data_IF_960701683095
#
_entry.id   IF_960701683095
#
_cell.length_a   1.000
_cell.length_b   1.000
_cell.length_c   1.000
_cell.angle_alpha   90.00
_cell.angle_beta   90.00
_cell.angle_gamma   90.00
#
_symmetry.space_group_name_H-M   'P 1'
#
loop_
_entity.id
_entity.type
_entity.pdbx_description
1 polymer ?
#
# COMPACT_ATOMS: atom_id res chain seq x y z
N UNK A 1 -4.65 23.45 -2.38
CA UNK A 1 -4.63 22.09 -3.24
C UNK A 1 -5.80 21.13 -2.25
N UNK A 2 -6.66 20.82 -3.10
CA UNK A 2 -7.51 19.95 -2.83
C UNK A 2 -7.44 18.47 -2.00
N UNK A 3 -8.03 18.06 -1.58
CA UNK A 3 -7.69 16.15 -1.30
C UNK A 3 -8.08 15.48 -2.51
N UNK A 4 -9.05 15.77 -3.16
CA UNK A 4 -9.44 15.57 -4.37
C UNK A 4 -7.90 15.08 -5.26
N UNK A 5 -7.08 16.12 -5.23
CA UNK A 5 -5.63 16.29 -5.51
C UNK A 5 -4.72 15.10 -5.14
N UNK A 6 -4.61 15.09 -3.60
CA UNK A 6 -4.12 13.99 -2.70
C UNK A 6 -3.86 12.87 -2.90
N UNK A 7 -5.43 12.59 -2.65
CA UNK A 7 -5.78 11.15 -3.04
C UNK A 7 -6.50 11.32 -3.93
N UNK A 8 -6.40 11.28 -5.35
CA UNK A 8 -7.11 11.00 -6.02
C UNK A 8 -8.33 9.46 -5.98
N UNK A 9 -9.56 9.51 -5.71
CA UNK A 9 -10.34 8.44 -5.60
C UNK A 9 -10.60 8.64 -6.78
N UNK A 10 -10.74 7.46 -7.67
CA UNK A 10 -10.87 7.13 -9.40
C UNK A 10 -9.92 7.43 -10.19
N UNK A 11 -10.46 7.47 -11.20
CA UNK A 11 -8.88 6.69 -12.71
C UNK A 11 -8.14 8.23 -12.43
N UNK A 12 -8.34 9.27 -12.08
CA UNK A 12 -7.51 10.29 -12.15
C UNK A 12 -5.90 10.47 -11.36
N UNK A 13 -4.99 10.06 -12.49
CA UNK A 13 -3.43 9.96 -11.86
C UNK A 13 -3.11 11.25 -11.75
N UNK A 14 -2.47 11.92 -11.05
CA UNK A 14 -2.02 13.06 -10.83
C UNK A 14 -0.78 12.87 -11.52
N UNK A 15 -0.59 13.52 -12.58
CA UNK A 15 0.81 13.56 -13.08
C UNK A 15 2.26 14.06 -12.27
N UNK A 16 2.73 13.33 -12.39
CA UNK A 16 4.10 13.31 -11.16
C UNK A 16 4.09 13.01 -9.82
N UNK A 17 2.72 12.23 -9.73
CA UNK A 17 3.04 12.09 -8.61
C UNK A 17 3.06 10.03 -8.59
N UNK A 18 4.62 9.90 -7.30
CA UNK A 18 5.22 9.01 -7.51
C UNK A 18 3.98 7.88 -6.55
N UNK A 19 4.38 6.69 -7.03
CA UNK A 19 3.58 5.32 -6.17
C UNK A 19 4.21 4.23 -6.03
N UNK A 20 4.25 3.84 -5.07
CA UNK A 20 4.32 1.89 -5.16
C UNK A 20 3.87 1.46 -5.78
N UNK A 21 4.38 0.27 -6.06
CA UNK A 21 4.16 -0.56 -6.87
C UNK A 21 4.27 -2.31 -6.21
N UNK A 22 5.29 -2.46 -5.57
CA UNK A 22 5.37 -3.37 -5.08
C UNK A 22 6.06 -2.92 -3.39
N UNK A 23 6.02 -4.13 -2.33
CA UNK A 23 6.51 -3.90 -1.49
C UNK A 23 6.92 -5.36 -0.70
N UNK A 24 8.67 -5.63 -0.56
CA UNK A 24 9.11 -6.83 0.07
C UNK A 24 9.48 -6.79 1.27
N UNK A 25 9.23 -7.26 2.26
CA UNK A 25 9.40 -7.38 3.88
C UNK A 25 9.82 -8.73 3.74
N UNK A 26 11.40 -8.91 4.39
CA UNK A 26 11.92 -9.87 4.95
C UNK A 26 12.22 -9.68 6.27
N UNK A 27 11.48 -10.63 7.21
CA UNK A 27 11.78 -11.40 9.11
C UNK A 27 11.69 -9.48 9.81
N UNK A 28 10.40 -9.05 9.17
CA UNK A 28 10.17 -7.38 9.91
C UNK A 28 8.33 -8.02 10.34
N UNK A 29 8.80 -7.86 12.28
CA UNK A 29 7.94 -7.69 13.03
C UNK A 29 6.60 -9.31 13.02
N UNK A 30 5.69 -9.53 12.54
CA UNK A 30 4.60 -10.23 12.30
C UNK A 30 4.95 -11.73 10.86
N UNK A 31 6.05 -10.92 10.13
CA UNK A 31 6.78 -11.36 8.85
C UNK A 31 7.42 -12.12 8.58
N UNK A 32 7.97 -13.61 9.26
CA UNK A 32 8.52 -14.34 8.75
C UNK A 32 9.15 -14.67 7.61
N UNK A 33 10.49 -14.75 7.19
CA UNK A 33 11.18 -15.35 5.79
C UNK A 33 10.53 -13.74 4.81
N UNK A 34 10.77 -14.16 3.74
CA UNK A 34 10.40 -13.55 2.83
C UNK A 34 8.97 -13.09 2.03
N UNK A 35 8.29 -11.80 2.14
CA UNK A 35 6.84 -11.67 1.85
C UNK A 35 7.22 -10.55 0.92
N UNK A 36 6.47 -10.85 -0.31
CA UNK A 36 5.98 -9.63 -1.30
C UNK A 36 4.67 -9.69 -1.46
N UNK A 37 4.15 -7.97 -1.91
CA UNK A 37 3.09 -7.28 -2.21
C UNK A 37 2.84 -6.62 -3.02
N UNK A 38 2.10 -6.70 -4.07
CA UNK A 38 1.75 -5.98 -5.01
C UNK A 38 0.51 -4.54 -4.47
N UNK A 39 1.38 -3.46 -4.93
CA UNK A 39 0.15 -2.31 -4.76
C UNK A 39 -0.65 -1.90 -6.02
N UNK A 40 -1.51 -2.02 -6.36
CA UNK A 40 -2.26 -1.55 -7.41
C UNK A 40 -2.26 -0.27 -7.51
N UNK A 41 -2.66 0.53 -8.87
CA UNK A 41 -2.40 2.17 -9.02
C UNK A 41 -4.03 2.82 -8.69
N UNK A 42 -4.80 2.25 -8.56
CA UNK A 42 -6.03 2.23 -7.52
C UNK A 42 -6.93 2.57 -6.39
N UNK A 43 -5.62 1.74 -5.66
CA UNK A 43 -5.76 1.45 -4.03
C UNK A 43 -5.84 0.00 -3.79
N UNK A 44 -5.15 -0.46 -2.81
CA UNK A 44 -5.28 -1.69 -2.06
C UNK A 44 -5.27 -1.44 -0.31
N UNK A 45 -6.56 -2.80 -0.43
CA UNK A 45 -6.95 -2.80 0.94
C UNK A 45 -6.29 -3.38 1.49
N UNK A 46 -5.88 -2.80 2.92
CA UNK A 46 -5.04 -4.20 3.39
C UNK A 46 -5.95 -4.87 4.19
N UNK A 47 -6.48 -6.07 4.85
CA UNK A 47 -7.33 -6.19 5.38
C UNK A 47 -6.97 -7.81 6.48
N UNK A 48 -7.69 -8.21 7.36
CA UNK A 48 -7.42 -9.32 8.03
C UNK A 48 -7.51 -8.93 9.76
N UNK A 49 -7.68 -10.01 10.36
CA UNK A 49 -7.54 -10.02 11.75
C UNK A 49 -6.67 -9.05 13.09
N UNK A 50 -6.95 -8.82 13.98
CA UNK A 50 -5.80 -7.81 14.82
C UNK A 50 -4.53 -8.61 15.20
N UNK A 51 -3.36 -7.83 15.33
CA UNK A 51 -2.47 -8.83 15.49
C UNK A 51 -1.51 -9.05 14.36
N UNK A 52 -2.13 -9.27 12.92
CA UNK A 52 -1.51 -10.00 11.71
C UNK A 52 -0.54 -9.49 11.14
N UNK A 53 -0.37 -8.06 11.36
CA UNK A 53 0.82 -7.10 10.78
C UNK A 53 0.05 -6.10 10.31
N UNK A 54 -1.22 -5.71 9.53
CA UNK A 54 -1.56 -4.81 9.05
C UNK A 54 -1.32 -3.44 9.21
N UNK A 55 -0.78 -3.03 10.46
CA UNK A 55 -0.01 -1.81 10.91
C UNK A 55 1.32 -1.97 10.82
N UNK A 56 1.67 -2.93 10.64
CA UNK A 56 3.33 -3.47 10.60
C UNK A 56 3.99 -3.07 9.05
N UNK A 57 3.30 -3.66 8.19
CA UNK A 57 3.30 -3.15 6.67
C UNK A 57 2.67 -1.50 6.11
#
# INVERSE_FOLDING_TARGET
>A
MSIATMLPMGDLTNPGQMRLALVQVVNWGTFHGAHTMHVDRNGTLLTGNSGVGKSTL
#
